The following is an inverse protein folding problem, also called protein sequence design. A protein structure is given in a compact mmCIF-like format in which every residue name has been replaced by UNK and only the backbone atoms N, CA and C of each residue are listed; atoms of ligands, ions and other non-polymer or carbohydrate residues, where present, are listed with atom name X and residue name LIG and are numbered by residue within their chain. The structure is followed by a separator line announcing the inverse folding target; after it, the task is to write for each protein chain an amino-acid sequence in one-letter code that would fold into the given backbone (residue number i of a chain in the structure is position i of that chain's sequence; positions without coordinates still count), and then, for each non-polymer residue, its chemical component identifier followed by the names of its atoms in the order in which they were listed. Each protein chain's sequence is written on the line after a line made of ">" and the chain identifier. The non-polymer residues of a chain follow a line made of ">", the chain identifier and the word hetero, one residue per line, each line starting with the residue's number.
data_IF_727877124219
#
_entry.id   IF_727877124219
#
_cell.length_a   1.000
_cell.length_b   1.000
_cell.length_c   1.000
_cell.angle_alpha   90.00
_cell.angle_beta   90.00
_cell.angle_gamma   90.00
#
_symmetry.space_group_name_H-M   'P 1'
#
loop_
_entity.id
_entity.type
_entity.pdbx_description
1 polymer ?
#
# COMPACT_ATOMS: atom_id res chain seq x y z
N UNK A 1 9.53 -43.35 -40.71
CA UNK A 1 8.21 -43.44 -40.17
C UNK A 1 8.08 -43.53 -38.31
N UNK A 2 8.41 -42.38 -37.62
CA UNK A 2 7.56 -42.28 -36.53
C UNK A 2 7.50 -40.53 -36.31
N UNK A 3 5.95 -40.14 -36.03
CA UNK A 3 5.83 -38.95 -36.03
C UNK A 3 6.00 -38.08 -34.21
N UNK A 4 6.51 -36.99 -34.49
CA UNK A 4 6.41 -35.91 -33.23
C UNK A 4 4.85 -35.65 -32.92
N UNK A 5 4.59 -35.48 -31.46
CA UNK A 5 2.82 -34.63 -31.76
C UNK A 5 3.23 -33.29 -32.22
N UNK A 6 2.11 -32.82 -32.80
CA UNK A 6 1.43 -31.74 -33.47
C UNK A 6 0.80 -30.25 -32.13
N UNK A 7 1.87 -29.32 -32.12
CA UNK A 7 0.96 -28.85 -30.63
C UNK A 7 -0.01 -28.17 -31.52
N UNK A 8 -1.32 -28.84 -30.94
CA UNK A 8 -2.84 -28.45 -31.60
C UNK A 8 -3.01 -26.52 -30.69
N UNK A 9 -3.18 -25.62 -31.17
CA UNK A 9 -4.06 -24.62 -31.54
C UNK A 9 -4.68 -24.12 -30.34
N UNK A 10 -4.53 -23.40 -29.73
CA UNK A 10 -5.60 -22.66 -28.44
C UNK A 10 -6.63 -21.96 -29.24
N UNK A 11 -6.09 -21.22 -29.92
CA UNK A 11 -7.48 -20.30 -30.45
C UNK A 11 -8.32 -20.51 -31.14
N UNK A 12 -8.69 -21.86 -31.44
CA UNK A 12 -9.54 -22.66 -32.23
C UNK A 12 -10.88 -23.23 -31.51
N UNK A 13 -11.67 -22.74 -30.59
CA UNK A 13 -12.86 -22.84 -29.83
C UNK A 13 -13.21 -21.53 -28.76
N UNK A 14 -14.11 -20.51 -29.80
CA UNK A 14 -14.75 -19.57 -28.92
C UNK A 14 -15.60 -19.24 -30.52
N UNK A 15 -16.78 -19.96 -30.44
CA UNK A 15 -18.76 -18.86 -30.54
C UNK A 15 -19.44 -19.06 -29.91
N UNK A 16 -19.40 -19.80 -29.12
CA UNK A 16 -20.88 -20.77 -28.57
C UNK A 16 -20.98 -20.77 -26.99
N UNK A 17 -19.77 -20.32 -26.19
CA UNK A 17 -20.15 -20.17 -24.92
C UNK A 17 -20.58 -18.97 -23.95
N UNK A 18 -20.56 -18.01 -25.24
CA UNK A 18 -21.06 -16.86 -24.47
C UNK A 18 -22.44 -16.01 -24.18
N UNK A 19 -23.14 -16.92 -24.80
CA UNK A 19 -24.46 -16.66 -24.67
C UNK A 19 -25.04 -17.67 -23.40
N UNK A 20 -24.93 -18.17 -22.39
CA UNK A 20 -25.11 -18.48 -21.26
C UNK A 20 -24.89 -18.15 -20.05
N UNK A 21 -24.07 -17.23 -19.77
CA UNK A 21 -23.49 -16.34 -18.73
C UNK A 21 -24.55 -14.90 -18.76
N UNK A 22 -24.77 -14.26 -19.66
CA UNK A 22 -25.68 -13.04 -19.61
C UNK A 22 -27.08 -13.23 -18.94
N UNK A 23 -27.94 -14.58 -18.96
CA UNK A 23 -29.17 -14.62 -18.06
C UNK A 23 -29.06 -15.08 -16.50
N UNK A 24 -27.95 -15.15 -16.01
CA UNK A 24 -27.72 -15.59 -14.56
C UNK A 24 -27.65 -14.19 -13.87
N UNK A 25 -26.90 -13.03 -14.15
CA UNK A 25 -26.64 -11.89 -13.64
C UNK A 25 -28.29 -11.03 -13.59
N UNK A 26 -28.49 -10.95 -14.60
CA UNK A 26 -30.24 -10.44 -14.30
C UNK A 26 -30.81 -10.71 -13.47
N UNK A 27 -31.04 -12.02 -12.68
CA UNK A 27 -32.02 -12.73 -12.33
C UNK A 27 -31.43 -12.70 -10.32
N UNK A 28 -29.85 -11.92 -10.37
CA UNK A 28 -29.45 -11.95 -9.28
C UNK A 28 -29.77 -10.18 -8.27
N UNK A 29 -29.29 -9.62 -9.67
CA UNK A 29 -30.02 -8.06 -9.54
C UNK A 29 -31.43 -7.72 -9.29
N UNK A 30 -32.59 -8.79 -9.88
CA UNK A 30 -33.67 -8.38 -9.68
C UNK A 30 -33.70 -8.54 -8.22
N UNK A 31 -33.27 -9.65 -7.57
CA UNK A 31 -33.64 -10.79 -6.00
C UNK A 31 -33.38 -9.74 -5.38
N UNK A 32 -32.18 -9.07 -5.57
CA UNK A 32 -31.45 -7.78 -4.51
C UNK A 32 -32.42 -6.37 -4.31
N UNK A 33 -33.14 -6.24 -5.55
CA UNK A 33 -34.30 -5.03 -5.35
C UNK A 33 -35.07 -5.35 -4.37
N UNK A 34 -35.59 -6.47 -4.70
CA UNK A 34 -36.97 -7.07 -3.63
C UNK A 34 -36.77 -7.19 -2.48
N UNK A 35 -35.38 -7.61 -2.31
CA UNK A 35 -35.11 -7.72 -0.52
C UNK A 35 -34.98 -6.20 0.03
N UNK A 36 -34.31 -4.91 -0.97
CA UNK A 36 -33.95 -4.16 -0.10
C UNK A 36 -35.23 -3.54 0.25
N UNK A 37 -36.37 -3.46 -0.21
CA UNK A 37 -37.31 -2.84 -0.52
C UNK A 37 -38.34 -3.60 1.05
N UNK A 38 -38.06 -4.51 0.83
CA UNK A 38 -38.83 -5.37 1.87
C UNK A 38 -38.76 -4.32 3.37
N UNK A 39 -40.09 -4.39 4.14
CA UNK A 39 -39.96 -3.91 5.66
C UNK A 39 -39.39 -4.63 6.61
N UNK A 40 -38.75 -5.75 6.69
CA UNK A 40 -38.34 -6.35 7.53
C UNK A 40 -37.07 -5.70 8.27
N UNK A 41 -36.75 -4.73 7.71
CA UNK A 41 -35.11 -4.13 8.59
C UNK A 41 -35.49 -2.09 8.64
N UNK A 42 -36.34 -2.23 9.73
CA UNK A 42 -36.83 -0.78 10.14
C UNK A 42 -35.55 -1.06 11.81
N UNK A 43 -34.80 -0.40 11.56
CA UNK A 43 -34.57 -0.42 12.66
C UNK A 43 -34.90 0.29 13.86
N UNK A 44 -35.61 0.14 14.98
CA UNK A 44 -36.57 1.01 16.17
C UNK A 44 -35.53 1.66 16.93
N UNK A 45 -36.32 3.32 16.33
CA UNK A 45 -35.46 4.48 16.90
C UNK A 45 -36.27 4.69 17.55
N UNK A 46 -36.06 4.72 18.95
CA UNK A 46 -36.74 4.68 20.44
C UNK A 46 -36.76 6.99 20.83
N UNK A 47 -37.30 7.57 20.38
CA UNK A 47 -37.16 8.99 20.60
C UNK A 47 -36.81 9.35 22.77
N UNK A 48 -36.71 10.00 23.17
CA UNK A 48 -37.19 10.46 24.26
C UNK A 48 -35.48 10.84 25.56
N UNK A 49 -34.89 11.88 25.90
CA UNK A 49 -35.54 13.26 26.10
C UNK A 49 -34.58 13.81 26.32
N UNK A 50 -34.95 15.44 25.74
CA UNK A 50 -34.14 16.72 25.86
C UNK A 50 -34.37 17.26 27.23
N UNK A 51 -33.37 17.52 27.95
CA UNK A 51 -33.13 18.61 29.16
C UNK A 51 -31.44 19.35 28.53
N UNK A 52 -31.05 20.68 28.10
CA UNK A 52 -31.34 21.69 28.11
C UNK A 52 -30.88 22.76 28.71
N UNK A 53 -29.96 23.92 27.66
CA UNK A 53 -29.28 24.41 28.40
C UNK A 53 -29.08 25.41 27.26
N UNK A 54 -29.69 26.72 27.09
CA UNK A 54 -29.77 27.78 26.36
C UNK A 54 -28.66 28.51 27.12
N UNK A 55 -27.41 29.33 26.25
CA UNK A 55 -26.44 30.32 26.25
C UNK A 55 -26.95 31.25 24.67
N UNK A 56 -27.03 32.06 24.64
CA UNK A 56 -26.89 32.70 23.17
C UNK A 56 -25.64 33.85 22.94
N UNK A 57 -25.61 34.10 21.93
CA UNK A 57 -24.69 35.03 21.69
C UNK A 57 -25.08 35.41 20.46
N UNK A 58 -25.43 36.57 20.29
CA UNK A 58 -25.62 37.16 18.68
C UNK A 58 -24.21 37.84 18.36
N UNK A 59 -24.04 37.93 16.85
CA UNK A 59 -23.46 39.67 16.21
C UNK A 59 -22.83 38.78 14.56
N UNK A 60 -24.08 38.78 13.64
CA UNK A 60 -23.73 40.32 13.13
C UNK A 60 -22.34 40.89 12.15
N UNK A 61 -22.42 40.57 10.74
CA UNK A 61 -21.75 40.90 9.78
C UNK A 61 -23.06 41.73 9.37
N UNK A 62 -22.60 42.85 8.12
CA UNK A 62 -21.69 43.18 7.32
C UNK A 62 -21.81 44.54 6.82
N UNK A 63 -20.63 45.24 6.54
CA UNK A 63 -20.59 45.75 4.95
C UNK A 63 -19.25 46.18 4.78
N UNK A 64 -18.98 46.45 3.22
CA UNK A 64 -18.50 47.54 2.17
C UNK A 64 -18.34 47.19 1.04
N UNK A 65 -18.57 47.30 -0.16
CA UNK A 65 -18.76 46.83 -1.03
C UNK A 65 -17.44 47.94 -2.23
N UNK A 66 -16.98 47.63 -3.54
CA UNK A 66 -16.12 47.80 -4.23
C UNK A 66 -15.43 49.19 -4.76
N UNK A 67 -14.29 48.94 -5.04
CA UNK A 67 -14.33 49.95 -6.43
C UNK A 67 -12.46 49.51 -6.65
N UNK A 68 -12.25 49.37 -7.66
CA UNK A 68 -10.80 49.25 -8.49
C UNK A 68 -10.77 51.03 -9.35
N UNK A 69 -9.89 51.07 -10.09
CA UNK A 69 -9.39 51.03 -10.58
C UNK A 69 -7.48 51.36 -10.94
N UNK A 70 -6.56 49.94 -11.98
CA UNK A 70 -5.60 50.41 -12.46
C UNK A 70 -4.28 51.05 -11.80
N UNK A 71 -3.27 50.09 -12.32
CA UNK A 71 -1.69 50.56 -12.64
C UNK A 71 -1.02 48.95 -13.29
N UNK A 72 -0.50 48.59 -14.41
CA UNK A 72 0.43 47.76 -14.88
C UNK A 72 1.00 48.02 -16.02
N UNK A 73 2.37 48.01 -15.91
CA UNK A 73 3.35 46.95 -15.82
C UNK A 73 4.30 47.80 -15.80
N UNK A 74 5.82 47.44 -15.32
CA UNK A 74 6.95 47.97 -15.79
C UNK A 74 8.38 46.77 -15.91
N UNK A 75 8.52 46.14 -17.30
CA UNK A 75 9.82 45.10 -16.97
C UNK A 75 11.14 45.75 -17.31
N UNK A 76 12.02 45.76 -16.04
CA UNK A 76 13.26 46.14 -16.01
C UNK A 76 13.91 45.72 -15.08
N UNK A 77 14.12 44.58 -14.75
CA UNK A 77 15.33 43.43 -13.67
C UNK A 77 16.10 42.38 -14.05
N UNK A 78 16.05 42.03 -15.72
CA UNK A 78 17.02 41.22 -15.77
C UNK A 78 18.59 41.62 -16.24
N UNK A 79 18.89 41.70 -14.77
CA UNK A 79 20.28 41.62 -14.40
C UNK A 79 21.46 40.54 -13.22
N UNK A 80 21.85 39.77 -13.93
CA UNK A 80 23.02 38.82 -12.91
C UNK A 80 23.31 38.28 -11.63
N UNK A 81 22.69 37.19 -11.64
CA UNK A 81 23.34 36.27 -10.46
C UNK A 81 24.12 35.32 -11.04
N UNK A 82 25.26 35.53 -10.99
CA UNK A 82 26.42 34.64 -11.37
C UNK A 82 26.18 33.01 -10.87
N UNK A 83 25.35 32.42 -11.96
CA UNK A 83 25.44 30.48 -11.79
C UNK A 83 27.02 30.01 -11.55
N UNK A 84 26.84 29.59 -10.51
CA UNK A 84 28.27 29.12 -9.33
C UNK A 84 28.22 27.98 -10.66
N UNK A 85 29.38 26.82 -10.51
CA UNK A 85 29.83 25.85 -11.58
C UNK A 85 29.21 24.59 -11.02
N UNK A 86 27.92 24.37 -11.80
CA UNK A 86 27.54 22.59 -11.43
C UNK A 86 28.57 21.86 -11.61
N UNK A 87 28.88 21.68 -10.55
CA UNK A 87 30.21 20.33 -10.18
C UNK A 87 28.65 19.49 -9.90
N UNK A 88 28.40 18.90 -11.19
CA UNK A 88 27.66 17.26 -11.06
C UNK A 88 28.73 16.51 -11.57
N UNK A 89 29.02 15.77 -9.95
CA UNK A 89 30.12 14.73 -9.84
C UNK A 89 28.81 13.72 -10.15
N UNK A 90 29.31 12.55 -11.43
CA UNK A 90 28.42 11.75 -12.25
C UNK A 90 28.72 10.71 -10.74
N UNK A 91 27.35 10.88 -10.31
CA UNK A 91 26.48 10.43 -9.09
C UNK A 91 26.35 9.18 -9.66
N UNK A 92 26.99 7.79 -10.15
CA UNK A 92 27.03 6.31 -10.50
C UNK A 92 25.98 6.11 -9.70
N UNK A 93 24.96 6.46 -10.61
CA UNK A 93 23.71 5.57 -10.27
C UNK A 93 23.52 4.03 -9.30
N UNK A 94 23.15 3.66 -8.10
CA UNK A 94 23.05 3.58 -7.15
C UNK A 94 22.20 1.90 -8.07
N UNK A 95 22.13 0.82 -8.16
CA UNK A 95 21.41 -0.11 -8.58
C UNK A 95 20.32 0.03 -7.85
N UNK A 96 18.89 -0.10 -8.64
CA UNK A 96 17.66 -0.36 -7.36
C UNK A 96 17.42 -1.73 -7.06
N UNK A 97 17.78 -2.32 -6.19
CA UNK A 97 17.51 -3.40 -5.52
C UNK A 97 16.27 -4.01 -4.67
N UNK A 98 15.92 -5.54 -4.31
CA UNK A 98 15.31 -5.53 -3.21
C UNK A 98 16.03 -5.56 -2.22
N UNK A 99 15.90 -4.91 -1.03
CA UNK A 99 16.78 -4.74 0.10
C UNK A 99 16.65 -5.99 0.99
N UNK A 100 15.63 -6.76 0.97
CA UNK A 100 15.38 -7.90 1.65
C UNK A 100 15.84 -9.03 1.13
N UNK A 101 15.55 -9.00 -0.10
CA UNK A 101 16.42 -10.33 -0.57
C UNK A 101 17.73 -10.90 -0.04
N UNK A 102 17.46 -12.10 0.87
CA UNK A 102 19.03 -12.78 1.17
C UNK A 102 19.60 -12.73 0.44
N UNK A 103 19.79 -13.03 -0.82
CA UNK A 103 20.85 -13.01 -1.84
C UNK A 103 21.05 -11.52 -2.22
N UNK A 104 21.13 -10.60 -2.17
CA UNK A 104 21.42 -9.23 -2.06
C UNK A 104 21.88 -8.61 -0.67
N UNK A 105 21.66 -9.78 0.34
CA UNK A 105 21.87 -9.40 1.66
C UNK A 105 21.18 -8.60 2.78
N UNK A 106 20.00 -8.88 2.35
CA UNK A 106 19.20 -8.43 3.54
C UNK A 106 18.66 -9.62 4.45
N UNK A 107 18.24 -9.03 5.76
CA UNK A 107 18.36 -10.27 6.50
C UNK A 107 17.07 -9.88 7.73
N UNK A 108 16.55 -11.04 8.57
CA UNK A 108 15.69 -10.85 9.84
C UNK A 108 17.21 -10.29 11.07
N UNK A 109 16.67 -8.90 11.29
CA UNK A 109 17.49 -8.79 12.23
C UNK A 109 17.01 -8.30 14.15
N UNK A 110 15.40 -8.57 14.29
CA UNK A 110 14.48 -9.09 15.32
C UNK A 110 13.16 -9.36 14.36
N UNK A 111 12.37 -10.03 15.18
CA UNK A 111 11.13 -10.44 15.30
C UNK A 111 10.50 -10.86 16.50
N UNK A 112 9.42 -10.96 16.50
CA UNK A 112 8.24 -11.68 17.13
C UNK A 112 8.57 -13.21 17.31
N UNK A 113 8.93 -13.86 16.58
CA UNK A 113 9.57 -15.45 15.79
C UNK A 113 10.07 -15.43 14.93
N UNK A 114 10.46 -16.93 14.37
CA UNK A 114 11.52 -17.16 13.26
C UNK A 114 10.45 -17.29 12.02
N UNK A 115 9.34 -17.12 12.12
CA UNK A 115 8.85 -17.38 10.90
C UNK A 115 8.50 -15.73 10.26
N UNK A 116 9.08 -15.19 10.73
CA UNK A 116 9.24 -13.69 10.24
C UNK A 116 10.14 -13.73 8.67
N UNK A 117 11.51 -14.97 8.74
CA UNK A 117 12.35 -15.00 8.02
C UNK A 117 11.72 -15.01 6.61
N UNK A 118 10.55 -16.18 7.12
CA UNK A 118 9.93 -16.85 5.91
C UNK A 118 9.32 -15.56 4.69
N UNK A 119 9.48 -14.07 5.39
CA UNK A 119 8.55 -13.36 3.89
C UNK A 119 9.51 -12.70 3.09
N UNK A 120 10.99 -13.27 3.47
CA UNK A 120 11.90 -12.45 2.60
C UNK A 120 12.82 -13.49 2.24
N UNK A 121 12.34 -14.85 1.93
CA UNK A 121 13.33 -16.20 1.58
C UNK A 121 13.25 -16.08 -0.17
N UNK A 122 12.48 -15.74 -0.62
CA UNK A 122 12.08 -15.61 -2.03
C UNK A 122 11.13 -17.30 -2.33
N UNK A 123 10.62 -17.77 -1.48
CA UNK A 123 9.72 -19.22 -1.97
C UNK A 123 8.25 -18.56 -1.76
N UNK A 124 7.77 -17.38 -1.57
CA UNK A 124 6.40 -17.38 -1.69
C UNK A 124 5.66 -18.31 -0.89
N UNK A 125 5.98 -18.60 -0.23
CA UNK A 125 5.29 -19.44 0.85
C UNK A 125 4.31 -19.10 1.77
N UNK A 126 3.14 -19.57 2.01
CA UNK A 126 2.03 -19.03 2.88
C UNK A 126 2.60 -19.63 4.32
N UNK A 127 2.59 -17.86 4.97
CA UNK A 127 2.96 -18.03 6.71
C UNK A 127 1.83 -16.93 7.56
N UNK A 128 1.19 -18.07 8.80
CA UNK A 128 0.56 -17.54 9.37
C UNK A 128 1.57 -16.50 10.56
N UNK A 129 1.04 -15.15 10.75
CA UNK A 129 1.36 -13.99 11.59
C UNK A 129 0.05 -13.72 12.51
N UNK A 130 0.47 -13.55 13.52
CA UNK A 130 -0.23 -13.18 15.04
C UNK A 130 -0.45 -11.13 14.57
N UNK A 131 -1.45 -10.78 14.52
CA UNK A 131 -1.58 -9.47 14.99
C UNK A 131 -0.95 -8.72 16.19
N UNK A 132 -0.25 -8.19 15.82
CA UNK A 132 0.91 -6.77 16.42
C UNK A 132 1.88 -7.62 16.40
N UNK A 133 2.31 -8.87 15.67
CA UNK A 133 3.68 -8.89 15.92
C UNK A 133 4.44 -8.08 14.70
N UNK A 134 5.83 -8.27 15.17
CA UNK A 134 6.57 -7.24 14.08
C UNK A 134 7.91 -7.90 13.54
N UNK A 135 8.59 -7.65 12.57
CA UNK A 135 9.78 -8.28 11.82
C UNK A 135 10.59 -6.86 12.19
N UNK A 136 12.32 -7.36 12.17
CA UNK A 136 12.89 -5.58 11.39
C UNK A 136 13.95 -6.82 11.06
N UNK A 137 13.85 -5.55 9.77
CA UNK A 137 15.47 -6.35 8.74
C UNK A 137 16.29 -4.95 8.82
N UNK A 138 17.47 -5.99 8.06
CA UNK A 138 18.74 -5.63 8.36
C UNK A 138 19.07 -5.18 6.89
N UNK A 139 19.98 -4.20 5.89
CA UNK A 139 20.50 -4.61 4.88
C UNK A 139 22.46 -5.08 4.97
N UNK A 140 22.66 -5.34 3.79
CA UNK A 140 24.29 -6.15 3.77
C UNK A 140 25.12 -5.20 4.37
N UNK A 141 25.62 -6.19 5.12
CA UNK A 141 26.94 -5.72 5.91
C UNK A 141 26.40 -4.58 6.95
N UNK A 142 25.08 -4.39 7.33
CA UNK A 142 24.36 -3.14 8.10
C UNK A 142 24.70 -2.26 7.73
N UNK A 143 24.74 -1.89 6.60
CA UNK A 143 24.75 -1.03 6.53
C UNK A 143 23.35 0.33 5.85
N UNK A 144 23.08 1.59 5.88
CA UNK A 144 22.37 2.06 5.35
C UNK A 144 21.77 1.61 4.16
N UNK A 145 20.21 1.96 4.09
CA UNK A 145 19.91 2.17 2.25
C UNK A 145 18.91 2.91 2.01
N UNK A 146 18.79 3.91 1.13
CA UNK A 146 17.55 4.62 0.97
C UNK A 146 16.47 3.91 -0.55
N UNK A 147 15.47 3.74 0.48
CA UNK A 147 14.23 2.78 0.13
C UNK A 147 13.04 3.67 -0.15
N UNK A 148 12.03 3.36 -0.83
CA UNK A 148 10.98 4.46 -1.18
C UNK A 148 9.91 3.91 -1.75
N UNK A 149 10.08 1.92 -1.79
CA UNK A 149 8.65 1.52 -2.11
C UNK A 149 8.65 -0.13 -1.92
N UNK A 150 7.85 -0.55 -0.94
CA UNK A 150 7.30 -1.44 -0.11
C UNK A 150 6.66 -2.22 -1.30
N UNK A 151 6.52 -3.72 -1.36
CA UNK A 151 5.36 -4.70 -2.25
C UNK A 151 5.38 -5.62 -0.92
N UNK A 152 3.84 -5.93 -1.80
CA UNK A 152 3.74 -7.46 -0.54
C UNK A 152 2.70 -8.40 -1.46
N UNK A 153 3.27 -10.06 -1.33
CA UNK A 153 2.80 -10.53 -2.95
C UNK A 153 1.07 -11.01 -1.78
N UNK A 154 0.07 -10.80 -2.95
CA UNK A 154 -1.27 -11.58 -2.66
C UNK A 154 -1.39 -12.49 -3.90
N UNK A 155 -1.34 -13.83 -3.49
CA UNK A 155 -1.46 -14.86 -4.49
C UNK A 155 -2.72 -15.27 -5.18
N UNK A 156 -4.18 -14.57 -4.13
CA UNK A 156 -4.99 -15.25 -4.07
C UNK A 156 -6.25 -14.02 -3.21
N UNK A 157 -7.24 -14.02 -3.92
CA UNK A 157 -8.38 -13.32 -2.76
C UNK A 157 -8.62 -14.57 -1.75
N UNK A 158 -8.11 -14.21 -0.53
CA UNK A 158 -8.04 -15.39 0.60
C UNK A 158 -9.09 -14.32 1.66
N UNK A 159 -9.87 -14.92 2.89
CA UNK A 159 -10.24 -13.98 4.29
C UNK A 159 -9.27 -13.64 5.17
N UNK A 160 -7.95 -14.24 5.41
CA UNK A 160 -6.81 -14.40 5.96
C UNK A 160 -5.63 -13.73 5.49
N UNK A 161 -5.77 -13.22 4.43
CA UNK A 161 -4.84 -12.53 4.01
C UNK A 161 -4.62 -11.05 4.87
N UNK A 162 -3.29 -10.36 4.86
CA UNK A 162 -2.90 -9.39 5.62
C UNK A 162 -4.08 -8.31 5.04
N UNK A 163 -4.30 -7.58 6.10
CA UNK A 163 -5.51 -6.53 5.99
C UNK A 163 -5.26 -5.43 6.08
N UNK A 164 -3.69 -5.07 6.36
CA UNK A 164 -3.25 -3.89 6.91
C UNK A 164 -1.91 -4.20 7.78
N UNK A 165 -0.67 -3.41 7.24
CA UNK A 165 0.33 -2.95 7.99
C UNK A 165 1.13 -2.04 8.24
N UNK A 166 2.26 -1.84 8.95
CA UNK A 166 2.13 -0.34 9.75
C UNK A 166 3.71 -0.75 8.88
N UNK A 167 4.58 0.45 8.24
CA UNK A 167 5.63 1.02 8.10
C UNK A 167 6.59 1.47 8.51
N UNK A 168 7.80 1.12 9.14
CA UNK A 168 8.64 2.59 10.10
C UNK A 168 10.20 2.03 10.14
N UNK A 169 10.89 2.74 10.04
CA UNK A 169 12.17 2.79 9.73
C UNK A 169 13.09 3.07 11.21
N UNK A 170 14.59 2.86 11.39
CA UNK A 170 14.94 3.19 12.72
C UNK A 170 16.33 3.31 12.26
N UNK A 171 17.74 4.15 13.40
CA UNK A 171 19.05 3.83 12.58
C UNK A 171 20.05 3.30 14.08
N UNK A 172 19.05 3.15 15.42
CA UNK A 172 19.79 2.78 16.61
C UNK A 172 20.42 1.83 16.48
N UNK A 173 19.31 0.97 16.73
CA UNK A 173 19.63 -0.86 16.85
C UNK A 173 17.88 -1.76 16.45
N UNK A 174 18.06 -2.65 16.21
CA UNK A 174 16.88 -3.72 15.78
C UNK A 174 15.82 -2.99 17.01
N UNK A 175 15.68 -3.24 18.19
CA UNK A 175 14.82 -2.75 19.15
C UNK A 175 14.65 -1.30 19.70
N UNK A 176 15.29 -0.47 18.87
CA UNK A 176 15.41 0.51 19.12
C UNK A 176 14.44 1.67 18.87
N UNK A 177 14.32 2.62 18.55
CA UNK A 177 13.30 3.91 18.25
C UNK A 177 13.26 3.81 17.10
N UNK A 178 12.00 3.69 16.24
CA UNK A 178 11.30 4.03 15.05
C UNK A 178 10.38 4.85 14.74
N UNK A 179 10.59 5.47 13.32
CA UNK A 179 9.60 6.08 12.78
C UNK A 179 8.66 5.93 11.70
N UNK A 180 7.56 6.05 12.17
CA UNK A 180 6.52 5.51 11.03
C UNK A 180 6.35 6.23 10.10
N UNK A 181 6.67 4.94 8.42
CA UNK A 181 6.56 5.98 7.18
C UNK A 181 4.74 5.97 6.91
N UNK A 182 4.15 4.89 7.36
CA UNK A 182 2.63 4.98 7.31
C UNK A 182 2.18 3.76 7.67
N UNK A 183 0.70 3.42 7.46
CA UNK A 183 0.38 2.46 7.31
C UNK A 183 -0.85 2.19 6.30
N UNK A 184 -0.72 0.85 5.73
CA UNK A 184 -0.89 0.37 4.62
C UNK A 184 -1.91 -0.63 4.18
N UNK A 185 -3.20 -0.58 3.08
CA UNK A 185 -3.88 -1.56 3.35
C UNK A 185 -3.70 -2.56 1.89
N UNK A 186 -3.14 -3.39 1.44
CA UNK A 186 -3.24 -4.61 1.03
C UNK A 186 -4.51 -5.01 0.06
N UNK A 187 -5.03 -4.74 -1.16
CA UNK A 187 -6.37 -5.05 -1.42
C UNK A 187 -6.15 -6.92 -1.43
N UNK A 188 -7.46 -7.02 -1.21
CA UNK A 188 -7.68 -8.74 -1.08
C UNK A 188 -8.48 -9.61 -2.63
N UNK A 189 -6.85 -9.37 -3.49
CA UNK A 189 -7.26 -9.67 -4.76
C UNK A 189 -5.71 -9.73 -5.58
N UNK A 190 -6.02 -10.85 -6.42
CA UNK A 190 -4.13 -11.30 -6.94
C UNK A 190 -4.49 -10.25 -8.28
N UNK A 191 -3.30 -9.71 -8.45
CA UNK A 191 -2.44 -9.15 -9.80
C UNK A 191 -2.06 -10.15 -10.67
N UNK A 192 -2.62 -10.52 -11.78
CA UNK A 192 -1.85 -11.06 -12.58
C UNK A 192 -0.65 -10.71 -13.13
N UNK A 193 -0.59 -9.51 -13.57
CA UNK A 193 0.61 -8.92 -14.41
C UNK A 193 1.73 -8.65 -13.16
N UNK A 194 1.02 -8.07 -12.32
CA UNK A 194 2.22 -7.67 -11.08
C UNK A 194 1.81 -8.35 -10.06
N UNK A 195 2.27 -9.47 -9.58
CA UNK A 195 1.89 -9.98 -8.53
C UNK A 195 2.05 -9.25 -6.87
N UNK A 196 2.41 -8.45 -6.70
CA UNK A 196 3.31 -7.74 -5.95
C UNK A 196 2.30 -6.42 -5.74
N UNK A 197 2.03 -6.09 -4.79
CA UNK A 197 1.28 -4.90 -4.41
C UNK A 197 1.29 -3.76 -3.78
N UNK A 198 2.33 -2.67 -4.72
CA UNK A 198 3.17 -1.97 -4.48
C UNK A 198 2.93 -0.62 -3.37
N UNK A 199 3.57 -0.12 -2.90
CA UNK A 199 2.83 1.03 -1.76
C UNK A 199 4.24 1.90 -1.88
N UNK A 200 4.33 2.91 -2.78
CA UNK A 200 5.56 3.81 -2.79
C UNK A 200 5.05 5.20 -1.66
N UNK A 201 6.20 5.90 -0.95
CA UNK A 201 6.09 6.76 -0.32
C UNK A 201 7.16 7.48 -0.31
N UNK A 202 7.28 8.87 0.52
CA UNK A 202 8.43 9.65 0.26
C UNK A 202 9.90 8.51 0.66
N UNK A 203 10.72 9.02 -0.11
CA UNK A 203 12.06 8.19 -0.05
C UNK A 203 12.76 8.60 1.40
N UNK A 204 13.23 7.09 2.49
CA UNK A 204 13.82 7.43 3.57
C UNK A 204 15.53 6.69 3.37
N UNK A 205 16.29 7.54 4.54
CA UNK A 205 17.49 6.14 4.39
C UNK A 205 17.61 5.95 5.65
N UNK A 206 17.83 5.00 5.97
CA UNK A 206 17.67 4.19 8.02
C UNK A 206 18.98 2.83 7.55
N UNK A 207 19.29 2.25 8.70
CA UNK A 207 19.78 1.07 8.83
C UNK A 207 18.38 -0.41 9.08
N UNK A 208 17.41 0.10 9.36
CA UNK A 208 16.67 -0.63 10.02
C UNK A 208 15.26 -0.56 9.05
N UNK A 209 14.75 -1.53 7.90
CA UNK A 209 13.36 -1.47 7.85
C UNK A 209 12.24 -2.08 9.08
N UNK A 210 10.80 -1.78 9.56
CA UNK A 210 10.38 -2.40 10.29
C UNK A 210 8.98 -3.02 9.53
N UNK A 211 8.79 -4.23 9.79
CA UNK A 211 6.89 -4.16 9.45
C UNK A 211 6.48 -4.76 10.87
N UNK A 212 5.12 -4.41 10.86
CA UNK A 212 4.13 -5.05 12.08
C UNK A 212 2.87 -4.26 10.90
N UNK A 213 2.36 -6.02 11.88
CA UNK A 213 1.21 -6.68 11.06
C UNK A 213 -0.05 -5.88 12.21
N UNK A 214 -1.23 -4.75 11.51
CA UNK A 214 -2.01 -4.86 12.04
C UNK A 214 -3.29 -5.32 12.34
N UNK A 215 -3.22 -5.62 11.15
CA UNK A 215 -5.22 -6.63 11.08
C UNK A 215 -4.99 -7.75 10.29
N UNK A 216 -6.07 -8.47 10.33
CA UNK A 216 -5.96 -10.07 9.89
C UNK A 216 -7.33 -10.73 10.50
N UNK A 217 -7.41 -11.66 9.30
CA UNK A 217 -8.91 -12.30 10.38
C UNK A 217 -9.06 -12.86 11.39
N UNK A 218 -9.52 -12.76 12.85
CA UNK A 218 -9.67 -13.45 13.38
C UNK A 218 -8.46 -13.58 14.90
N UNK A 219 -6.75 -12.26 14.30
CA UNK A 219 -6.43 -12.25 15.51
C UNK A 219 -5.05 -12.53 14.62
N UNK A 220 -5.03 -13.20 13.41
CA UNK A 220 -3.80 -13.45 12.59
C UNK A 220 -3.77 -13.30 10.65
N UNK A 221 -3.03 -12.92 9.67
CA UNK A 221 -3.03 -13.14 9.01
C UNK A 221 -1.85 -14.35 8.06
N UNK A 222 -2.43 -14.35 7.03
CA UNK A 222 -1.52 -15.35 5.65
C UNK A 222 -0.65 -13.98 5.14
N UNK A 223 0.74 -13.99 5.06
CA UNK A 223 1.56 -13.40 4.55
C UNK A 223 2.26 -14.35 3.45
N UNK A 224 3.13 -13.59 2.90
CA UNK A 224 3.89 -14.74 1.90
C UNK A 224 5.39 -14.17 1.53
N UNK A 225 5.20 -13.02 0.85
CA UNK A 225 7.16 -12.46 0.40
C UNK A 225 6.29 -11.04 0.06
N UNK A 226 7.33 -10.09 1.31
CA UNK A 226 7.67 -9.08 1.51
C UNK A 226 9.25 -8.53 0.47
N UNK A 227 8.69 -7.20 -0.07
CA UNK A 227 10.20 -6.54 -1.04
C UNK A 227 10.18 -5.51 -0.19
N UNK A 228 11.18 -4.50 -0.02
CA UNK A 228 11.90 -3.64 -0.25
C UNK A 228 12.79 -2.61 -1.56
N UNK A 229 12.61 -2.15 -2.09
CA UNK A 229 12.86 -1.46 -3.37
C UNK A 229 13.75 -0.09 -2.92
N UNK A 230 15.09 -0.25 -3.22
CA UNK A 230 16.15 1.01 -3.01
C UNK A 230 17.57 0.95 -3.03
N UNK A 231 18.33 1.72 -2.28
CA UNK A 231 19.57 1.31 -2.88
C UNK A 231 20.21 1.40 -1.35
N UNK A 232 21.55 0.43 -1.73
CA UNK A 232 22.65 0.80 -0.27
C UNK A 232 23.21 1.49 -0.26
N UNK A 233 23.77 2.52 0.69
CA UNK A 233 24.31 3.47 0.90
C UNK A 233 26.07 3.54 1.43
#
# INVERSE_FOLDING_TARGET
>A
MDETPKSSSWWQTLPGILTATAGIITAVSGLLVVLYQSPLFKPDVKPESAHGTAASVTSSAPDATPADPSVNPSPDALASVPRAPDTHTPQTSAARINLLDPDKGGHLEAASNDEWNRTIDGKEASISLEVNQTGVYGFKNGRSARFDTFTVLIPATDIYNVSEIELSYGNESPTGAFETIGRFKPQNLKLFNAPYQAFAFPAVTARYFKVKLLSGKGGYATAYEFQLFGTLK
#
